data_IF_435341713155
#
_entry.id   IF_435341713155
#
_cell.length_a   1.000
_cell.length_b   1.000
_cell.length_c   1.000
_cell.angle_alpha   90.00
_cell.angle_beta   90.00
_cell.angle_gamma   90.00
#
_symmetry.space_group_name_H-M   'P 1'
#
loop_
_entity.id
_entity.type
_entity.pdbx_description
1 polymer ?
#
# COMPACT_ATOMS: atom_id res chain seq x y z
N UNK A 1 -30.72 -16.35 14.36
CA UNK A 1 -29.52 -17.41 13.50
C UNK A 1 -29.43 -15.90 12.89
N UNK A 2 -28.25 -15.61 13.21
CA UNK A 2 -27.10 -14.54 13.21
C UNK A 2 -26.12 -14.84 11.94
N UNK A 3 -26.64 -14.09 11.20
CA UNK A 3 -25.69 -14.70 9.39
C UNK A 3 -24.26 -13.81 9.86
N UNK A 4 -23.52 -14.58 9.36
CA UNK A 4 -22.07 -14.12 9.02
C UNK A 4 -21.73 -12.37 8.99
N UNK A 5 -20.91 -11.73 9.46
CA UNK A 5 -20.95 -10.35 9.59
C UNK A 5 -20.96 -10.17 8.01
N UNK A 6 -21.46 -8.88 7.37
CA UNK A 6 -20.58 -8.70 5.86
C UNK A 6 -19.60 -8.16 5.84
N UNK A 7 -18.32 -8.75 5.26
CA UNK A 7 -17.36 -8.18 5.34
C UNK A 7 -17.21 -7.07 4.00
N UNK A 8 -17.17 -5.70 4.87
CA UNK A 8 -17.11 -4.79 3.28
C UNK A 8 -15.95 -4.75 2.24
N UNK A 9 -15.82 -5.31 1.41
CA UNK A 9 -14.42 -5.53 -0.07
C UNK A 9 -14.16 -4.09 -0.46
N UNK A 10 -14.59 -3.02 0.58
CA UNK A 10 -14.15 -1.98 -0.35
C UNK A 10 -12.38 -1.46 1.00
N UNK A 11 -12.11 -2.29 1.40
CA UNK A 11 -11.43 -1.37 2.64
C UNK A 11 -9.59 -2.28 2.91
N UNK A 12 -8.61 -1.92 2.80
CA UNK A 12 -7.55 -2.65 2.88
C UNK A 12 -6.94 -1.98 4.34
N UNK A 13 -6.58 -3.19 5.72
CA UNK A 13 -5.91 -3.13 6.74
C UNK A 13 -4.37 -2.97 6.99
N UNK A 14 -4.07 -1.96 7.47
CA UNK A 14 -2.50 -2.48 8.19
C UNK A 14 -2.26 -3.20 8.48
N UNK A 15 -0.81 -4.04 8.78
CA UNK A 15 -0.79 -5.08 9.28
C UNK A 15 0.27 -4.68 10.17
N UNK A 16 1.46 -3.45 9.46
CA UNK A 16 2.72 -2.91 10.44
C UNK A 16 3.22 -1.75 9.55
N UNK A 17 4.04 -0.50 10.04
CA UNK A 17 4.35 0.60 10.00
C UNK A 17 5.57 0.80 10.65
N UNK A 18 6.73 0.98 9.96
CA UNK A 18 7.97 1.36 10.57
C UNK A 18 8.33 2.91 10.46
N UNK A 19 8.58 3.37 11.24
CA UNK A 19 8.79 5.20 11.30
C UNK A 19 10.32 5.63 10.73
N UNK A 20 10.02 6.81 10.02
CA UNK A 20 11.32 7.21 10.07
C UNK A 20 11.96 8.54 10.46
N UNK A 21 13.57 8.29 11.35
CA UNK A 21 13.88 9.12 12.04
C UNK A 21 13.81 10.27 12.51
N UNK A 22 13.25 11.36 11.40
CA UNK A 22 13.27 12.82 10.81
C UNK A 22 11.59 13.44 11.67
N UNK A 23 11.29 14.25 12.18
CA UNK A 23 10.19 14.44 12.69
C UNK A 23 8.73 15.12 11.62
N UNK A 24 7.99 14.15 11.29
CA UNK A 24 6.54 14.40 11.12
C UNK A 24 5.58 13.27 11.37
N UNK A 25 4.84 13.07 12.29
CA UNK A 25 3.88 11.35 12.25
C UNK A 25 2.91 12.04 11.74
N UNK A 26 2.46 11.20 10.84
CA UNK A 26 1.24 10.47 10.51
C UNK A 26 1.34 9.24 10.74
N UNK A 27 0.06 8.78 12.17
CA UNK A 27 0.34 7.50 12.50
C UNK A 27 -1.23 6.91 12.30
N UNK A 28 -0.98 5.98 11.51
CA UNK A 28 -2.19 5.19 11.06
C UNK A 28 -2.20 3.72 12.26
N UNK A 29 -2.64 3.40 13.24
CA UNK A 29 -2.59 2.16 13.96
C UNK A 29 -2.82 0.82 13.04
N UNK A 30 -1.63 0.15 13.48
CA UNK A 30 -2.21 -1.79 12.97
C UNK A 30 -3.26 -1.82 13.27
N UNK A 31 -4.42 -2.46 12.22
CA UNK A 31 -5.81 -2.73 12.28
C UNK A 31 -6.55 -1.74 12.04
N UNK A 32 -6.02 -0.86 11.90
CA UNK A 32 -6.90 0.61 11.01
C UNK A 32 -7.13 0.16 9.36
N UNK A 33 -8.34 0.67 9.09
CA UNK A 33 -8.71 0.55 7.64
C UNK A 33 -8.99 2.19 6.56
N UNK A 34 -8.18 1.22 5.54
CA UNK A 34 -8.03 2.47 4.57
C UNK A 34 -9.03 2.75 3.66
N UNK A 35 -9.59 3.72 2.93
CA UNK A 35 -10.30 3.92 1.69
C UNK A 35 -9.69 2.90 0.45
N UNK A 36 -9.83 2.69 -0.40
CA UNK A 36 -9.43 1.77 -1.87
C UNK A 36 -9.31 2.59 -2.64
N UNK A 37 -9.81 3.56 -2.74
CA UNK A 37 -10.02 4.68 -3.97
C UNK A 37 -9.08 6.38 -3.40
N UNK A 38 -8.37 6.27 -2.33
CA UNK A 38 -7.70 7.65 -2.21
C UNK A 38 -6.37 7.35 -1.01
N UNK A 39 -5.96 6.31 -0.75
CA UNK A 39 -4.62 5.69 -0.47
C UNK A 39 -3.72 5.27 -1.31
N UNK A 40 -2.48 5.36 -1.48
CA UNK A 40 -1.75 4.55 -2.95
C UNK A 40 -1.62 3.16 -2.28
N UNK A 41 -1.67 2.38 -0.99
CA UNK A 41 -1.80 1.14 -0.77
C UNK A 41 -2.92 0.60 -1.22
N UNK A 42 -4.33 0.93 -0.88
CA UNK A 42 -5.65 0.67 -1.27
C UNK A 42 -5.56 0.49 -2.52
N UNK A 43 -5.12 1.87 -3.60
CA UNK A 43 -5.37 1.79 -5.18
C UNK A 43 -4.71 0.57 -5.65
N UNK A 44 -3.28 0.38 -5.31
CA UNK A 44 -2.37 -0.45 -5.81
C UNK A 44 -3.42 -2.03 -5.47
N UNK A 45 -3.68 -2.32 -3.97
CA UNK A 45 -3.88 -3.49 -3.50
C UNK A 45 -5.55 -4.07 -4.80
N UNK A 46 -6.14 -3.27 -5.32
CA UNK A 46 -7.15 -3.09 -5.93
C UNK A 46 -7.04 -3.24 -7.14
N UNK A 47 -5.56 -2.73 -7.67
CA UNK A 47 -5.12 -2.93 -9.01
C UNK A 47 -4.73 -4.57 -9.22
N UNK A 48 -3.87 -5.45 -8.10
CA UNK A 48 -4.07 -6.57 -7.74
C UNK A 48 -4.81 -7.39 -7.75
N UNK A 49 -5.84 -7.28 -6.75
CA UNK A 49 -7.20 -7.74 -6.80
C UNK A 49 -8.15 -8.21 -7.88
N UNK A 50 -8.03 -7.35 -8.91
CA UNK A 50 -8.02 -7.15 -10.73
C UNK A 50 -7.48 -7.91 -11.05
N UNK A 51 -6.35 -8.34 -10.82
CA UNK A 51 -5.22 -8.81 -11.60
C UNK A 51 -4.46 -8.25 -12.49
N UNK A 52 -4.34 -6.75 -12.09
CA UNK A 52 -3.63 -5.99 -13.15
C UNK A 52 -1.94 -6.45 -12.48
N UNK A 53 -1.14 -6.51 -13.33
CA UNK A 53 0.81 -6.49 -12.84
C UNK A 53 0.71 -5.55 -11.78
N UNK A 54 1.66 -5.82 -11.05
CA UNK A 54 2.05 -5.18 -9.44
C UNK A 54 2.60 -3.77 -10.13
N UNK A 55 2.32 -2.63 -10.02
CA UNK A 55 3.40 -1.08 -10.14
C UNK A 55 2.94 -0.08 -8.93
N UNK A 56 3.77 0.99 -8.48
CA UNK A 56 3.38 2.02 -7.93
C UNK A 56 2.14 2.41 -7.97
N UNK A 57 1.49 2.72 -7.29
CA UNK A 57 0.12 3.89 -7.34
C UNK A 57 0.60 5.19 -6.39
N UNK A 58 -0.05 6.19 -6.28
CA UNK A 58 -0.22 7.41 -5.93
C UNK A 58 -1.25 7.89 -5.24
N UNK A 59 -0.92 8.18 -4.30
CA UNK A 59 -1.68 9.37 -3.52
C UNK A 59 -0.83 10.59 -3.35
N UNK A 60 -1.63 11.25 -4.55
CA UNK A 60 -0.87 13.01 -4.45
C UNK A 60 -1.58 14.31 -3.32
N UNK A 61 -1.49 14.23 -2.33
CA UNK A 61 -2.60 14.88 -1.33
C UNK A 61 -4.15 14.59 -1.47
N UNK A 62 -4.38 13.30 -1.62
CA UNK A 62 -5.77 12.68 -1.56
C UNK A 62 -6.71 12.28 -0.74
N UNK A 63 -5.62 11.91 0.48
CA UNK A 63 -6.52 11.31 1.15
C UNK A 63 -6.15 12.29 2.63
N UNK A 64 -5.25 12.63 2.78
CA UNK A 64 -4.42 13.43 4.12
C UNK A 64 -3.88 14.76 3.33
N UNK A 65 -4.50 15.51 3.25
CA UNK A 65 -4.02 17.23 3.05
C UNK A 65 -2.81 17.74 3.76
N UNK A 66 -1.74 17.91 2.67
CA UNK A 66 0.08 17.77 3.29
C UNK A 66 0.64 16.51 3.18
N UNK A 67 0.05 15.77 2.91
CA UNK A 67 0.41 14.29 2.48
C UNK A 67 0.33 13.41 1.34
N UNK A 68 1.71 12.86 0.86
CA UNK A 68 1.70 12.51 -0.49
C UNK A 68 2.10 11.13 -0.29
N UNK A 69 1.74 9.75 -1.06
CA UNK A 69 2.37 8.48 -0.90
C UNK A 69 2.56 7.76 -2.08
N UNK A 70 3.38 6.96 -1.99
CA UNK A 70 3.65 5.70 -3.09
C UNK A 70 3.38 4.56 -2.39
N UNK A 71 2.81 3.61 -3.30
CA UNK A 71 2.40 2.76 -2.73
C UNK A 71 2.53 0.97 -3.61
N UNK A 72 3.32 -0.19 -3.29
CA UNK A 72 2.59 -1.16 -4.03
C UNK A 72 1.83 -2.05 -3.56
N UNK A 73 1.52 -3.21 -4.56
CA UNK A 73 0.63 -4.23 -3.93
C UNK A 73 0.96 -5.81 -4.37
N UNK A 74 1.29 -6.85 -3.63
CA UNK A 74 1.44 -8.02 -4.36
C UNK A 74 0.68 -9.31 -3.74
N UNK A 75 0.96 -10.19 -4.30
CA UNK A 75 0.03 -11.96 -3.71
C UNK A 75 1.43 -12.36 -3.27
N UNK A 76 1.35 -13.10 -2.15
CA UNK A 76 2.78 -13.68 -1.49
C UNK A 76 1.72 -15.14 -1.39
N UNK A 77 2.62 -15.87 -1.47
CA UNK A 77 2.32 -17.40 -1.26
C UNK A 77 0.82 -17.76 -0.31
N UNK A 78 -0.06 -18.18 -1.10
CA UNK A 78 -1.09 -18.72 -0.31
C UNK A 78 -2.13 -17.53 -0.58
N UNK A 79 -2.20 -16.78 -1.89
CA UNK A 79 -3.27 -15.71 -2.18
C UNK A 79 -3.33 -14.79 -2.04
N UNK A 80 -3.14 -14.51 -0.76
CA UNK A 80 -2.84 -13.29 0.15
C UNK A 80 -2.62 -11.92 -0.71
N UNK A 81 -3.37 -10.70 -0.72
CA UNK A 81 -2.80 -9.47 -1.19
C UNK A 81 -2.03 -8.88 -0.12
N UNK A 82 -1.36 -8.54 -0.01
CA UNK A 82 -0.43 -7.56 0.56
C UNK A 82 0.12 -6.42 -0.04
N UNK A 83 -0.05 -5.50 0.51
CA UNK A 83 0.13 -3.72 0.38
C UNK A 83 1.30 -3.02 0.67
N UNK A 84 2.34 -2.25 0.75
CA UNK A 84 3.11 -1.69 1.23
C UNK A 84 2.80 -0.02 0.90
N UNK A 85 3.32 0.99 1.05
CA UNK A 85 3.43 2.18 0.99
C UNK A 85 4.93 3.19 2.27
N UNK A 86 4.47 4.27 1.34
CA UNK A 86 5.89 5.50 1.89
C UNK A 86 5.16 6.96 1.64
N UNK A 87 3.76 7.02 3.13
CA UNK A 87 3.64 8.49 3.10
C UNK A 87 4.57 9.41 3.67
N UNK A 88 4.60 10.92 2.82
CA UNK A 88 5.54 11.65 3.65
C UNK A 88 4.93 13.17 2.85
N UNK A 89 5.38 14.15 4.02
CA UNK A 89 4.59 14.97 3.60
C UNK A 89 5.43 15.38 2.01
N UNK A 90 4.03 16.55 1.34
CA UNK A 90 4.02 16.40 0.15
C UNK A 90 5.07 16.95 -0.42
N UNK A 91 6.00 18.22 -0.11
CA UNK A 91 7.28 18.46 -0.48
C UNK A 91 8.00 17.62 -0.41
N UNK A 92 8.65 16.76 0.55
CA UNK A 92 9.62 15.68 0.91
C UNK A 92 9.22 14.55 -0.31
N UNK A 93 8.26 14.22 -0.65
CA UNK A 93 7.29 12.80 -1.30
C UNK A 93 8.02 13.42 -2.29
N UNK A 94 7.69 14.60 -3.01
CA UNK A 94 8.33 15.31 -4.21
C UNK A 94 9.61 15.30 -4.69
N UNK A 95 10.58 15.74 -3.89
CA UNK A 95 12.23 15.73 -3.65
C UNK A 95 12.42 14.02 -3.60
N UNK A 96 12.26 13.55 -3.20
CA UNK A 96 12.44 11.85 -2.86
C UNK A 96 11.78 11.01 -3.81
N UNK A 97 11.02 11.37 -5.14
CA UNK A 97 9.35 10.72 -5.55
C UNK A 97 10.60 9.11 -6.44
N UNK A 98 11.27 10.11 -7.25
CA UNK A 98 12.39 8.79 -7.91
C UNK A 98 13.09 7.44 -6.94
N UNK A 99 14.10 7.86 -5.48
CA UNK A 99 13.83 7.16 -4.74
C UNK A 99 13.18 6.17 -4.40
N UNK A 100 12.21 6.59 -3.60
CA UNK A 100 10.80 6.30 -2.79
C UNK A 100 10.31 4.95 -4.48
N UNK A 101 9.93 5.30 -5.69
CA UNK A 101 9.60 4.68 -6.36
C UNK A 101 10.51 3.67 -6.87
N UNK A 102 12.03 3.97 -7.02
CA UNK A 102 13.10 2.88 -7.04
C UNK A 102 13.20 1.76 -6.14
N UNK A 103 12.85 1.70 -4.67
CA UNK A 103 12.72 1.42 -3.89
C UNK A 103 11.51 0.67 -3.54
N UNK A 104 10.21 0.82 -4.02
CA UNK A 104 9.29 0.18 -4.25
C UNK A 104 9.60 -0.43 -5.41
N UNK A 105 10.10 -0.71 -6.60
CA UNK A 105 10.23 -1.64 -7.44
C UNK A 105 10.63 -3.10 -6.97
N UNK A 106 11.99 -2.33 -6.43
CA UNK A 106 13.06 -3.01 -5.80
C UNK A 106 12.44 -4.26 -4.78
N UNK A 107 11.65 -3.62 -3.70
CA UNK A 107 10.42 -4.37 -3.21
C UNK A 107 9.56 -5.37 -3.68
N UNK A 108 8.97 -4.86 -5.03
CA UNK A 108 8.09 -6.27 -6.19
C UNK A 108 8.87 -7.01 -6.69
N UNK A 109 10.11 -6.92 -6.58
CA UNK A 109 11.20 -8.27 -7.03
C UNK A 109 11.73 -8.97 -5.76
N UNK A 110 11.03 -8.57 -4.87
CA UNK A 110 11.18 -9.52 -3.80
C UNK A 110 11.17 -10.83 -3.85
N UNK A 111 11.64 -11.59 -3.39
CA UNK A 111 10.78 -14.00 -3.13
C UNK A 111 9.44 -13.74 -2.61
N UNK A 112 9.34 -12.89 -1.45
CA UNK A 112 7.89 -12.93 -0.59
C UNK A 112 6.71 -12.33 -1.97
N UNK A 113 7.13 -11.84 -2.80
CA UNK A 113 6.35 -11.37 -4.01
C UNK A 113 5.92 -12.59 -5.39
N UNK A 114 7.38 -13.31 -5.31
CA UNK A 114 7.49 -14.10 -6.34
C UNK A 114 6.86 -15.41 -6.36
N UNK A 115 5.84 -16.00 -6.00
CA UNK A 115 5.22 -16.97 -6.20
C UNK A 115 4.14 -17.04 -6.69
N UNK A 116 4.02 -17.42 -7.98
CA UNK A 116 3.24 -18.07 -8.22
C UNK A 116 3.24 -18.48 -9.99
N UNK A 117 4.68 -18.77 -10.05
CA UNK A 117 5.12 -19.45 -11.52
C UNK A 117 5.38 -20.57 -11.04
N UNK A 118 5.26 -21.65 -11.08
CA UNK A 118 5.55 -23.15 -11.28
C UNK A 118 4.69 -23.89 -11.08
N UNK A 119 4.03 -24.45 -11.88
CA UNK A 119 3.29 -25.82 -11.99
C UNK A 119 3.80 -26.06 -13.37
#
# INVERSE_FOLDING_TARGET
MYGPPIQRRDRISASDQVESAHRLRAVSAVGERFPVDSTANGKAAVAVAGGAVADVAFDRDEHTPGISAAGIAGRVSGGQVVAISVPAPTERFLAQEDIIVAALRAALKSPCYQDDTAQ
#
